data_IF_324400849519
#
_entry.id   IF_324400849519
#
_cell.length_a   1.000
_cell.length_b   1.000
_cell.length_c   1.000
_cell.angle_alpha   90.00
_cell.angle_beta   90.00
_cell.angle_gamma   90.00
#
_symmetry.space_group_name_H-M   'P 1'
#
loop_
_entity.id
_entity.type
_entity.pdbx_description
1 polymer ?
#
# COMPACT_ATOMS: atom_id res chain seq x y z
N UNK A 1 20.27 3.66 3.40
CA UNK A 1 21.15 2.66 2.54
C UNK A 1 22.08 1.90 2.82
N UNK A 2 23.33 2.23 4.49
CA UNK A 2 23.83 1.33 4.88
C UNK A 2 23.35 0.32 5.48
N UNK A 3 22.30 0.33 5.87
CA UNK A 3 21.19 -0.91 6.70
C UNK A 3 20.89 -1.97 5.80
N UNK A 4 20.22 -1.19 4.63
CA UNK A 4 19.97 -1.86 3.40
C UNK A 4 21.32 -3.31 2.73
N UNK A 5 22.11 -2.24 2.53
CA UNK A 5 23.95 -2.69 2.18
C UNK A 5 23.87 -3.97 3.12
N UNK A 6 23.58 -4.25 4.38
CA UNK A 6 24.39 -4.88 5.11
C UNK A 6 23.13 -6.49 5.13
N UNK A 7 21.88 -5.75 5.15
CA UNK A 7 20.95 -6.75 5.32
C UNK A 7 21.16 -7.74 3.66
N UNK A 8 21.08 -7.07 3.27
CA UNK A 8 20.88 -7.29 1.60
C UNK A 8 22.22 -8.42 1.26
N UNK A 9 23.32 -8.22 1.70
CA UNK A 9 24.74 -9.07 2.30
C UNK A 9 24.24 -10.12 2.88
N UNK A 10 23.76 -10.06 3.79
CA UNK A 10 22.92 -11.77 4.68
C UNK A 10 21.66 -12.21 4.04
N UNK A 11 21.14 -11.81 2.95
CA UNK A 11 20.24 -11.91 1.82
C UNK A 11 18.46 -12.26 2.38
N UNK A 12 18.54 -10.91 2.90
CA UNK A 12 17.38 -10.25 3.52
C UNK A 12 16.97 -9.20 2.28
N UNK A 13 15.76 -9.45 1.79
CA UNK A 13 15.28 -8.39 0.55
C UNK A 13 14.50 -7.34 1.56
N UNK A 14 14.22 -5.86 1.53
CA UNK A 14 13.20 -5.12 1.72
C UNK A 14 12.21 -5.79 0.43
N UNK A 15 10.79 -5.94 1.21
CA UNK A 15 9.50 -6.28 1.08
C UNK A 15 8.61 -5.21 1.10
N UNK A 16 8.72 -4.36 1.69
CA UNK A 16 8.00 -3.37 2.13
C UNK A 16 8.75 -2.00 2.79
N UNK A 17 8.32 -0.94 2.98
CA UNK A 17 8.89 0.36 3.40
C UNK A 17 10.16 0.15 4.76
N UNK A 18 9.24 -0.66 5.63
CA UNK A 18 10.44 -0.76 6.97
C UNK A 18 11.11 -1.99 7.42
N UNK A 19 10.62 -3.13 6.45
CA UNK A 19 10.88 -4.57 7.11
C UNK A 19 11.56 -5.05 5.51
N UNK A 20 12.32 -5.85 6.08
CA UNK A 20 13.47 -7.17 5.21
C UNK A 20 13.03 -8.34 5.77
N UNK A 21 13.02 -9.27 4.78
CA UNK A 21 12.45 -10.94 4.78
C UNK A 21 13.94 -11.61 4.16
N UNK A 22 14.25 -13.05 4.43
CA UNK A 22 14.60 -13.63 3.22
C UNK A 22 13.13 -13.82 2.39
N UNK A 23 13.54 -14.09 0.86
CA UNK A 23 13.08 -15.17 0.42
C UNK A 23 11.95 -16.24 0.69
N UNK A 24 10.38 -15.85 0.34
CA UNK A 24 9.61 -16.67 1.47
C UNK A 24 9.17 -16.77 2.94
N UNK A 25 9.77 -15.57 3.57
CA UNK A 25 9.58 -15.48 4.87
C UNK A 25 9.16 -13.93 4.86
N UNK A 26 9.02 -13.07 4.02
CA UNK A 26 7.75 -11.75 4.50
C UNK A 26 6.95 -12.05 5.44
N UNK A 27 6.58 -11.17 5.81
CA UNK A 27 5.72 -11.24 7.11
C UNK A 27 3.88 -10.95 6.30
N UNK A 28 3.27 -12.61 6.36
CA UNK A 28 2.18 -12.28 5.41
C UNK A 28 1.19 -11.74 6.22
N UNK A 29 1.10 -11.81 7.61
CA UNK A 29 0.24 -10.81 8.10
C UNK A 29 -0.10 -9.07 7.98
N UNK A 30 1.49 -8.77 7.73
CA UNK A 30 1.88 -7.45 7.41
C UNK A 30 1.26 -7.24 5.66
N UNK A 31 1.28 -8.19 5.01
CA UNK A 31 0.96 -8.15 3.56
C UNK A 31 -0.16 -8.10 3.30
N UNK A 32 -1.25 -8.88 4.25
CA UNK A 32 -2.25 -8.42 4.22
C UNK A 32 -2.97 -7.64 4.30
N UNK A 33 -2.51 -6.54 5.27
CA UNK A 33 -2.72 -5.55 5.55
C UNK A 33 -2.79 -4.47 4.54
N UNK A 34 -0.88 -4.60 4.07
CA UNK A 34 -0.89 -3.88 2.63
C UNK A 34 -1.58 -4.11 1.56
N UNK A 35 -2.09 -5.25 1.18
CA UNK A 35 -2.82 -5.64 0.42
C UNK A 35 -4.96 -5.52 0.33
N UNK A 36 -4.96 -5.01 1.86
CA UNK A 36 -6.06 -4.52 2.29
C UNK A 36 -7.51 -5.68 2.39
N UNK A 37 -6.13 -7.54 2.98
CA UNK A 37 -7.18 -8.14 2.89
C UNK A 37 -8.16 -8.52 4.14
N UNK A 38 -9.35 -8.81 3.93
CA UNK A 38 -10.35 -8.75 5.41
C UNK A 38 -9.63 -9.37 6.37
N UNK A 39 -10.09 -8.94 7.68
CA UNK A 39 -9.24 -9.46 9.18
C UNK A 39 -10.42 -8.99 10.09
N UNK A 40 -10.65 -10.41 11.12
CA UNK A 40 -11.36 -10.15 11.78
C UNK A 40 -10.24 -9.84 13.53
N UNK A 41 -10.54 -8.36 14.03
CA UNK A 41 -9.46 -8.58 15.29
C UNK A 41 -10.38 -9.09 16.40
N UNK A 42 -9.98 -9.76 17.22
CA UNK A 42 -10.34 -10.37 18.47
C UNK A 42 -9.57 -9.57 19.47
N UNK A 43 -10.50 -9.17 20.81
CA UNK A 43 -10.25 -8.59 22.33
C UNK A 43 -10.56 -7.16 21.74
N UNK A 44 -10.51 -6.80 22.85
CA UNK A 44 -11.22 -5.20 22.97
C UNK A 44 -10.38 -4.42 22.53
N UNK A 45 -11.02 -3.23 21.58
CA UNK A 45 -10.66 -2.47 21.08
C UNK A 45 -9.67 -2.93 20.00
N UNK A 46 -9.85 -4.14 19.70
CA UNK A 46 -9.07 -4.56 18.25
C UNK A 46 -10.21 -3.68 16.69
N UNK A 47 -9.33 -3.44 15.59
CA UNK A 47 -10.15 -3.62 14.36
C UNK A 47 -10.36 -4.59 14.01
N UNK A 48 -11.42 -4.43 13.04
CA UNK A 48 -11.95 -5.42 11.98
C UNK A 48 -12.02 -4.55 10.89
N UNK A 49 -11.82 -5.16 9.45
CA UNK A 49 -12.42 -5.07 8.01
C UNK A 49 -13.10 -5.86 7.61
N UNK A 50 -14.03 -6.00 7.29
CA UNK A 50 -15.11 -7.36 6.67
C UNK A 50 -16.01 -6.76 5.67
N UNK A 51 -16.00 -6.99 4.36
CA UNK A 51 -17.12 -6.36 3.35
C UNK A 51 -17.01 -5.32 3.10
N UNK A 52 -16.03 -4.50 2.99
CA UNK A 52 -15.68 -3.16 2.69
C UNK A 52 -16.39 -2.29 4.60
N UNK A 53 -16.48 -2.92 5.36
CA UNK A 53 -16.48 -2.13 6.89
C UNK A 53 -15.87 -2.43 7.94
N UNK A 54 -15.57 -1.20 8.63
CA UNK A 54 -14.29 -1.07 9.47
C UNK A 54 -15.18 -0.75 11.09
N UNK A 55 -14.99 -1.39 11.79
CA UNK A 55 -15.35 -1.50 13.14
C UNK A 55 -14.44 -1.96 14.18
N UNK A 56 -14.53 -1.71 15.81
CA UNK A 56 -14.11 -2.69 16.46
C UNK A 56 -15.24 -2.83 17.82
N UNK A 57 -15.09 -3.73 18.43
CA UNK A 57 -16.26 -4.58 19.16
C UNK A 57 -17.07 -3.54 19.88
N UNK A 58 -17.90 -3.31 20.08
CA UNK A 58 -18.90 -2.84 20.49
C UNK A 58 -18.50 -0.68 20.34
N UNK A 59 -18.06 -0.82 19.07
CA UNK A 59 -18.05 0.85 18.07
C UNK A 59 -19.15 0.83 17.05
N UNK A 60 -18.89 1.92 16.69
CA UNK A 60 -19.19 2.37 15.77
C UNK A 60 -18.89 1.70 14.41
N UNK A 61 -19.85 0.90 13.15
CA UNK A 61 -19.83 0.39 12.10
C UNK A 61 -19.43 1.94 11.29
N UNK A 62 -18.21 1.76 10.54
CA UNK A 62 -17.54 3.03 9.37
C UNK A 62 -18.07 1.84 8.20
N UNK A 63 -18.62 2.46 6.87
CA UNK A 63 -19.14 2.18 5.61
C UNK A 63 -18.05 3.10 4.74
N UNK A 64 -16.76 1.78 4.65
CA UNK A 64 -15.82 2.38 4.00
C UNK A 64 -16.75 3.19 2.14
N UNK A 65 -16.55 4.43 1.99
CA UNK A 65 -16.64 4.91 0.75
C UNK A 65 -15.97 3.99 -0.64
N UNK A 66 -16.92 3.88 -1.42
CA UNK A 66 -15.69 4.16 -2.81
C UNK A 66 -14.30 4.17 -2.94
N UNK A 67 -14.40 6.27 -2.67
CA UNK A 67 -13.15 6.82 -2.36
C UNK A 67 -11.97 6.47 -1.79
N UNK A 68 -12.70 6.04 -0.37
CA UNK A 68 -11.82 6.10 0.95
C UNK A 68 -11.38 4.61 1.12
N UNK A 69 -12.03 3.43 -0.01
CA UNK A 69 -11.27 2.46 -0.61
C UNK A 69 -10.11 2.68 -1.95
N UNK A 70 -10.75 3.08 -2.28
CA UNK A 70 -9.43 3.59 -3.35
C UNK A 70 -8.19 4.28 -2.95
N UNK A 71 -8.40 5.59 -1.72
CA UNK A 71 -7.38 5.68 -1.18
C UNK A 71 -6.85 4.82 -0.34
N UNK A 72 -7.09 4.18 0.12
CA UNK A 72 -6.70 3.13 1.17
C UNK A 72 -5.71 1.96 0.06
N UNK A 73 -6.77 1.73 -0.87
CA UNK A 73 -5.26 0.72 -1.67
C UNK A 73 -4.21 1.27 -2.29
N UNK A 74 -4.34 2.69 -2.43
CA UNK A 74 -3.11 3.15 -2.67
C UNK A 74 -2.59 3.78 -1.79
N UNK A 75 -2.58 4.24 -0.35
CA UNK A 75 -1.67 4.65 0.58
C UNK A 75 -1.18 2.87 0.97
N UNK A 76 -2.30 1.81 1.05
CA UNK A 76 -1.50 0.54 1.95
C UNK A 76 -0.34 -0.43 0.41
N UNK A 77 -0.83 -0.14 -0.57
CA UNK A 77 -0.22 -0.53 -1.60
C UNK A 77 0.86 -0.81 -2.05
N UNK A 78 0.91 1.38 -1.85
CA UNK A 78 2.76 1.93 -1.92
C UNK A 78 3.62 1.81 -1.13
N UNK A 79 3.27 0.95 0.22
CA UNK A 79 3.63 0.28 1.07
C UNK A 79 4.48 -0.82 0.70
N UNK A 80 4.24 -1.78 -0.14
CA UNK A 80 5.19 -2.58 -0.84
C UNK A 80 5.65 -2.57 -1.83
N UNK A 81 7.20 -2.93 -1.82
CA UNK A 81 8.40 -2.36 -2.38
C UNK A 81 7.69 -2.93 -4.35
N UNK A 82 6.68 -3.81 -4.11
CA UNK A 82 6.37 -4.23 -5.95
C UNK A 82 5.55 -3.54 -5.81
N UNK A 83 4.61 -2.37 -5.02
CA UNK A 83 3.68 -1.18 -5.28
C UNK A 83 2.33 -1.77 -5.42
N UNK A 84 1.69 -0.87 -6.47
CA UNK A 84 0.16 -1.21 -6.56
C UNK A 84 0.15 -2.01 -8.06
N UNK A 85 -1.33 -2.60 -7.73
CA UNK A 85 -1.17 -3.21 -9.14
C UNK A 85 -2.26 -2.62 -9.64
N UNK A 86 -1.79 -2.26 -11.40
CA UNK A 86 -2.88 -1.65 -11.99
C UNK A 86 -4.41 -2.70 -12.52
N UNK A 87 -3.67 -3.68 -12.63
CA UNK A 87 -5.14 -4.31 -12.72
C UNK A 87 -5.99 -5.20 -12.11
N UNK A 88 -5.25 -5.48 -10.94
CA UNK A 88 -6.29 -5.25 -9.44
C UNK A 88 -6.99 -4.15 -9.40
N UNK A 89 -6.02 -3.07 -9.24
CA UNK A 89 -7.19 -1.49 -8.86
C UNK A 89 -8.23 -1.71 -10.08
N UNK A 90 -8.18 -1.94 -11.42
CA UNK A 90 -9.27 -1.61 -12.46
C UNK A 90 -10.13 -2.68 -11.79
N UNK A 91 -9.92 -4.07 -11.65
CA UNK A 91 -10.75 -5.17 -11.59
C UNK A 91 -11.37 -4.72 -10.28
N UNK A 92 -11.24 -4.08 -9.30
CA UNK A 92 -11.90 -3.75 -7.54
C UNK A 92 -13.18 -2.71 -7.61
N UNK A 93 -12.16 -1.66 -8.70
CA UNK A 93 -12.67 -0.34 -8.91
C UNK A 93 -13.46 -0.21 -10.12
N UNK A 94 -13.18 -1.01 -11.16
CA UNK A 94 -14.12 -0.92 -12.38
C UNK A 94 -13.47 0.66 -13.19
N UNK A 95 -12.09 0.93 -13.08
CA UNK A 95 -11.30 2.38 -13.80
C UNK A 95 -10.13 2.47 -13.12
N UNK A 96 -9.52 2.63 -13.96
CA UNK A 96 -7.74 2.66 -14.08
C UNK A 96 -7.26 3.44 -13.12
N UNK A 97 -6.34 3.03 -12.33
CA UNK A 97 -5.49 4.12 -11.68
C UNK A 97 -5.38 5.69 -11.85
N UNK A 98 -4.61 5.71 -13.33
CA UNK A 98 -4.44 7.04 -14.10
C UNK A 98 -6.28 7.75 -14.35
N UNK A 99 -7.03 7.06 -14.46
CA UNK A 99 -8.35 7.77 -14.27
C UNK A 99 -9.14 8.56 -12.98
N UNK A 100 -8.49 7.83 -11.95
CA UNK A 100 -9.06 7.98 -10.48
C UNK A 100 -7.63 9.30 -9.99
N UNK A 101 -6.47 9.62 -10.29
CA UNK A 101 -4.99 10.02 -10.02
C UNK A 101 -4.05 10.86 -10.81
N UNK A 102 -4.97 10.89 -12.10
CA UNK A 102 -3.97 11.17 -13.43
C UNK A 102 -2.93 12.45 -12.72
N UNK A 103 -3.44 13.10 -12.33
CA UNK A 103 -3.00 14.39 -12.25
C UNK A 103 -1.74 13.90 -10.98
N UNK A 104 -2.26 13.92 -9.83
CA UNK A 104 -0.88 13.05 -8.61
C UNK A 104 -0.06 12.56 -9.42
N UNK A 105 -0.47 11.09 -10.55
CA UNK A 105 0.79 10.75 -10.63
C UNK A 105 1.50 11.22 -11.99
N UNK A 106 1.30 12.29 -12.40
CA UNK A 106 2.02 12.83 -13.00
C UNK A 106 2.87 13.80 -12.54
N UNK A 107 2.65 14.61 -11.45
CA UNK A 107 3.21 15.09 -10.89
C UNK A 107 4.40 14.54 -9.58
N UNK A 108 4.16 12.96 -9.02
CA UNK A 108 4.94 12.43 -8.51
C UNK A 108 6.21 11.91 -9.61
N UNK A 109 5.59 11.73 -10.99
CA UNK A 109 6.60 11.20 -11.79
C UNK A 109 7.82 11.98 -12.28
N UNK A 110 7.07 13.76 -12.11
CA UNK A 110 8.36 14.69 -12.83
C UNK A 110 9.09 15.05 -11.18
N UNK A 111 8.10 14.53 -10.22
CA UNK A 111 9.62 14.51 -8.75
C UNK A 111 10.49 13.28 -8.57
N UNK A 112 9.94 12.26 -9.70
CA UNK A 112 10.80 10.82 -9.32
C UNK A 112 10.66 10.14 -8.35
N UNK A 113 9.77 10.44 -7.49
CA UNK A 113 9.10 9.58 -6.63
C UNK A 113 8.27 8.35 -6.65
N UNK A 114 7.72 8.64 -7.69
CA UNK A 114 6.74 6.99 -8.37
C UNK A 114 7.90 6.27 -9.88
N UNK A 115 7.41 5.22 -9.71
CA UNK A 115 7.40 4.92 -11.72
C UNK A 115 6.66 3.77 -11.73
N UNK A 116 6.33 3.98 -13.04
CA UNK A 116 5.27 3.02 -14.14
C UNK A 116 6.03 1.78 -14.51
N UNK A 117 6.09 0.43 -13.91
CA UNK A 117 6.69 -0.58 -14.72
C UNK A 117 6.13 -1.16 -15.93
N UNK A 118 4.80 -0.87 -16.12
CA UNK A 118 3.84 -1.25 -16.91
C UNK A 118 2.77 -2.07 -16.35
N UNK A 119 2.85 -2.54 -14.88
CA UNK A 119 2.23 -3.35 -14.51
C UNK A 119 1.72 -2.97 -12.89
N UNK A 120 3.11 -2.42 -12.22
CA UNK A 120 2.49 -1.74 -11.52
C UNK A 120 2.94 -0.35 -11.29
N UNK A 121 2.18 0.07 -10.37
CA UNK A 121 2.83 1.76 -9.57
C UNK A 121 3.58 1.52 -8.91
N UNK A 122 4.83 2.01 -8.42
CA UNK A 122 5.53 1.64 -6.99
C UNK A 122 6.51 3.28 -6.85
N UNK A 123 6.94 3.34 -5.54
CA UNK A 123 7.72 4.03 -5.12
C UNK A 123 9.44 3.64 -5.68
N UNK A 124 9.71 4.82 -6.24
CA UNK A 124 11.08 4.79 -6.76
C UNK A 124 12.00 4.83 -5.04
N UNK A 125 13.57 4.70 -4.98
CA UNK A 125 14.22 4.71 -3.84
C UNK A 125 14.02 6.10 -2.87
N UNK A 126 14.12 7.09 -4.14
CA UNK A 126 13.83 8.46 -3.67
C UNK A 126 12.29 8.57 -3.19
N UNK A 127 11.39 8.18 -3.73
CA UNK A 127 9.72 7.95 -3.09
C UNK A 127 9.62 7.60 -1.55
N UNK A 128 10.39 6.17 -1.74
CA UNK A 128 10.78 5.65 -0.40
C UNK A 128 11.22 6.26 0.41
N UNK A 129 12.09 7.23 0.58
CA UNK A 129 12.67 8.52 1.51
C UNK A 129 11.39 9.71 2.04
N UNK A 130 10.76 9.46 1.34
CA UNK A 130 9.57 10.31 1.51
C UNK A 130 8.06 9.66 1.22
N UNK A 131 7.84 8.43 1.87
CA UNK A 131 7.12 8.02 1.64
C UNK A 131 5.68 8.60 2.22
N UNK A 132 5.45 8.94 3.05
CA UNK A 132 4.01 9.23 3.98
C UNK A 132 3.84 10.34 2.99
N UNK A 133 4.86 11.71 2.81
CA UNK A 133 4.48 12.34 1.46
C UNK A 133 3.62 11.62 0.45
N UNK A 134 4.55 11.00 -0.28
CA UNK A 134 3.93 10.40 -1.36
C UNK A 134 2.39 10.07 -1.62
N UNK A 135 2.51 9.07 -0.20
CA UNK A 135 1.20 8.65 0.25
C UNK A 135 -0.26 9.34 0.49
N UNK A 136 0.23 10.41 0.62
CA UNK A 136 -1.03 11.26 1.32
C UNK A 136 -1.33 12.43 0.09
N UNK A 137 -0.88 12.31 -1.54
CA UNK A 137 -1.28 13.11 -2.13
C UNK A 137 -2.44 12.08 -2.73
N UNK A 138 -2.48 10.78 -1.94
CA UNK A 138 -3.43 10.13 -2.44
C UNK A 138 -5.03 9.93 -2.18
N UNK A 139 -4.94 11.31 -0.77
CA UNK A 139 -5.95 10.98 -0.36
C UNK A 139 -6.84 12.71 -0.34
N UNK A 140 -7.96 12.48 -1.17
CA UNK A 140 -9.02 13.47 -1.37
C UNK A 140 -9.21 14.37 -0.35
#
# INVERSE_FOLDING_TARGET
>A
QFTKNILWSYGYHRYEISNYAKEGYECRHNLGYWNRTEYLGIGTGAASLINNQRFVEGGEIEVLSLQNQMEEYMFLGLRKIEGVSKTDFRQTFGRSIENAYGKVLIDMYQKQLLEDTGEYIRLTEKGIDVSNYVMSEFLF
#
